data_IF_791519360483
#
_entry.id   IF_791519360483
#
_cell.length_a   1.000
_cell.length_b   1.000
_cell.length_c   1.000
_cell.angle_alpha   90.00
_cell.angle_beta   90.00
_cell.angle_gamma   90.00
#
_symmetry.space_group_name_H-M   'P 1'
#
loop_
_entity.id
_entity.type
_entity.pdbx_description
1 polymer ?
#
# COMPACT_ATOMS: atom_id res chain seq x y z
N UNK A 1 -1.05 -6.58 -16.34
CA UNK A 1 -2.23 -6.49 -15.54
C UNK A 1 -3.01 -7.22 -16.87
N UNK A 2 -3.54 -6.88 -17.54
CA UNK A 2 -4.49 -8.07 -18.69
C UNK A 2 -4.37 -8.86 -19.47
N UNK A 3 -3.40 -9.37 -19.28
CA UNK A 3 -2.96 -10.75 -19.67
C UNK A 3 -3.55 -11.74 -18.58
N UNK A 4 -5.08 -11.53 -18.50
CA UNK A 4 -5.43 -12.73 -17.64
C UNK A 4 -6.61 -13.62 -18.79
N UNK A 5 -6.66 -14.91 -18.19
CA UNK A 5 -7.52 -15.73 -18.91
C UNK A 5 -9.53 -15.11 -18.62
N UNK A 6 -9.92 -15.49 -20.13
CA UNK A 6 -11.26 -15.16 -19.88
C UNK A 6 -12.33 -15.82 -19.65
N UNK A 7 -12.51 -16.17 -18.43
CA UNK A 7 -13.76 -16.17 -17.83
C UNK A 7 -13.48 -17.05 -16.65
N UNK A 8 -11.86 -16.59 -16.42
CA UNK A 8 -11.62 -16.95 -14.75
C UNK A 8 -11.14 -15.59 -14.18
N UNK A 9 -12.20 -15.28 -13.17
CA UNK A 9 -11.85 -14.65 -12.41
C UNK A 9 -10.11 -14.68 -11.17
N UNK A 10 -9.51 -13.62 -11.21
CA UNK A 10 -8.40 -13.08 -10.76
C UNK A 10 -8.93 -12.12 -9.55
N UNK A 11 -8.06 -12.14 -8.41
CA UNK A 11 -7.46 -11.34 -7.35
C UNK A 11 -6.21 -10.32 -7.47
N UNK A 12 -6.41 -9.56 -7.60
CA UNK A 12 -5.65 -8.43 -8.01
C UNK A 12 -4.90 -7.79 -7.08
N UNK A 13 -4.08 -7.51 -6.95
CA UNK A 13 -3.23 -6.63 -5.30
C UNK A 13 -1.41 -6.35 -6.28
N UNK A 14 -1.38 -5.15 -5.64
CA UNK A 14 -0.29 -4.29 -5.95
C UNK A 14 1.02 -4.89 -4.93
N UNK A 15 0.91 -5.33 -4.37
CA UNK A 15 2.17 -6.17 -3.54
C UNK A 15 1.37 -6.98 -2.29
N UNK A 16 2.04 -7.73 -1.99
CA UNK A 16 2.22 -9.14 -1.40
C UNK A 16 2.41 -8.84 0.23
N UNK A 17 2.17 -9.90 0.93
CA UNK A 17 2.58 -10.01 2.23
C UNK A 17 4.32 -10.22 2.66
N UNK A 18 4.48 -11.41 1.83
CA UNK A 18 6.23 -11.27 1.28
C UNK A 18 6.99 -10.52 1.25
N UNK A 19 6.46 -9.04 0.69
CA UNK A 19 6.97 -8.17 0.24
C UNK A 19 7.11 -6.76 1.43
N UNK A 20 6.25 -7.86 2.12
CA UNK A 20 6.11 -6.95 3.67
C UNK A 20 7.35 -7.56 4.65
N UNK A 21 7.83 -8.43 4.46
CA UNK A 21 9.19 -9.37 5.27
C UNK A 21 10.31 -8.82 5.29
N UNK A 22 10.68 -8.98 6.22
CA UNK A 22 12.17 -8.54 6.31
C UNK A 22 13.10 -9.39 5.09
N UNK A 23 14.14 -8.43 4.51
CA UNK A 23 14.72 -8.55 3.39
C UNK A 23 13.88 -8.13 1.54
N UNK A 24 12.63 -7.85 1.83
CA UNK A 24 12.55 -7.04 1.07
C UNK A 24 11.65 -5.45 1.36
N UNK A 25 10.86 -5.27 0.06
CA UNK A 25 10.84 -3.38 0.39
C UNK A 25 9.06 -3.83 0.03
N UNK A 26 8.53 -3.00 0.68
CA UNK A 26 7.10 -2.58 0.47
C UNK A 26 7.30 -1.58 -0.68
N UNK A 27 6.27 -1.17 -1.29
CA UNK A 27 6.04 -0.32 -2.22
C UNK A 27 6.35 1.35 -1.90
N UNK A 28 5.59 1.50 -0.86
CA UNK A 28 6.09 2.97 0.05
C UNK A 28 7.78 2.97 0.33
N UNK A 29 8.07 1.79 0.75
CA UNK A 29 9.44 1.92 0.75
C UNK A 29 10.44 1.66 -0.78
N UNK A 30 10.47 1.13 -0.66
CA UNK A 30 10.45 1.20 -2.77
C UNK A 30 10.65 2.94 -3.61
N UNK A 31 9.85 3.15 -3.14
CA UNK A 31 9.49 4.94 -3.35
C UNK A 31 9.70 5.67 -2.97
N UNK A 32 9.64 5.80 -1.32
CA UNK A 32 10.64 6.82 -0.42
C UNK A 32 11.61 6.16 0.41
N UNK A 33 11.56 5.30 0.56
CA UNK A 33 13.01 4.99 1.76
C UNK A 33 13.23 5.66 2.94
N UNK A 34 14.56 6.00 3.06
CA UNK A 34 14.72 6.86 4.16
C UNK A 34 14.00 8.02 4.75
N UNK A 35 13.65 8.58 3.64
CA UNK A 35 12.59 9.81 3.25
C UNK A 35 11.67 10.04 4.46
N UNK A 36 10.68 9.01 4.30
CA UNK A 36 9.52 7.91 4.95
C UNK A 36 9.64 8.95 6.60
N UNK A 37 11.08 8.45 7.15
CA UNK A 37 11.18 9.11 8.37
C UNK A 37 11.40 10.61 8.93
N UNK A 38 11.42 11.60 7.75
CA UNK A 38 12.07 12.87 8.17
C UNK A 38 10.93 13.76 7.59
N UNK A 39 10.45 13.23 6.34
CA UNK A 39 9.47 14.13 5.78
C UNK A 39 8.20 14.14 4.98
N UNK A 40 7.62 12.85 6.00
CA UNK A 40 5.92 12.53 6.07
C UNK A 40 5.64 13.28 7.21
N UNK A 41 5.87 14.50 8.01
CA UNK A 41 5.05 15.62 8.82
C UNK A 41 4.60 16.33 7.59
N UNK A 42 3.14 16.96 7.63
CA UNK A 42 3.16 17.84 7.44
C UNK A 42 3.59 18.82 7.67
N UNK A 43 4.17 19.23 8.85
CA UNK A 43 5.16 20.38 9.02
C UNK A 43 6.42 20.08 8.20
N UNK A 44 7.00 18.96 7.50
CA UNK A 44 8.56 19.22 7.44
C UNK A 44 8.79 19.84 5.52
N UNK A 45 9.48 20.50 5.85
CA UNK A 45 9.68 20.88 4.33
C UNK A 45 9.65 19.96 3.43
N UNK A 46 9.40 20.80 2.11
CA UNK A 46 9.23 19.71 0.67
C UNK A 46 9.57 19.35 0.11
N UNK A 47 9.45 18.11 0.16
CA UNK A 47 10.83 16.92 -0.23
C UNK A 47 9.70 16.36 -1.91
N UNK A 48 10.80 16.45 -3.13
CA UNK A 48 10.37 15.57 -3.69
C UNK A 48 10.08 14.17 -4.07
N UNK A 49 10.67 13.65 -3.29
CA UNK A 49 10.89 12.14 -3.07
C UNK A 49 9.39 11.48 -2.38
N UNK A 50 9.08 12.22 -1.65
CA UNK A 50 7.79 11.90 -0.90
C UNK A 50 6.55 12.27 -1.97
N UNK A 51 6.56 13.81 -2.09
CA UNK A 51 5.83 13.94 -3.20
C UNK A 51 5.43 13.14 -4.36
N UNK A 52 6.79 12.68 -4.97
CA UNK A 52 6.48 11.77 -6.08
C UNK A 52 6.16 10.16 -5.36
N UNK A 53 6.49 9.93 -4.38
CA UNK A 53 6.29 8.32 -3.60
C UNK A 53 5.01 8.37 -3.11
N UNK A 54 3.82 9.12 -2.83
CA UNK A 54 2.91 9.68 -1.97
C UNK A 54 1.55 9.35 -3.77
N UNK A 55 2.17 9.98 -4.74
CA UNK A 55 1.58 9.56 -5.95
C UNK A 55 1.48 9.15 -6.63
N UNK A 56 2.70 8.16 -6.55
CA UNK A 56 2.92 7.07 -7.17
C UNK A 56 2.50 5.79 -6.68
N UNK A 57 2.18 5.81 -5.34
CA UNK A 57 1.80 5.06 -4.69
C UNK A 57 0.61 4.72 -4.93
N UNK A 58 0.08 5.86 -4.64
CA UNK A 58 -1.87 5.74 -5.18
C UNK A 58 -2.13 5.66 -6.27
N UNK A 59 -1.40 5.57 -7.78
CA UNK A 59 -1.17 5.53 -8.98
C UNK A 59 -1.24 4.04 -9.13
N UNK A 60 -0.40 3.48 -8.64
CA UNK A 60 0.06 2.13 -8.69
C UNK A 60 -1.45 1.10 -8.18
N UNK A 61 -1.41 1.53 -6.92
CA UNK A 61 -2.76 1.03 -6.39
C UNK A 61 -4.01 0.98 -7.30
N UNK A 62 -4.19 1.89 -7.59
CA UNK A 62 -5.33 2.07 -8.15
C UNK A 62 -5.42 1.73 -10.06
N UNK A 63 -4.44 1.48 -10.67
CA UNK A 63 -4.28 1.59 -11.55
C UNK A 63 -4.54 -0.64 -11.40
N UNK A 64 -3.75 -1.01 -10.57
CA UNK A 64 -4.20 -2.20 -10.17
C UNK A 64 -5.14 -3.12 -9.94
N UNK A 65 -6.23 -1.61 -9.13
CA UNK A 65 -7.73 -2.07 -8.77
C UNK A 65 -8.52 -1.85 -9.84
N UNK A 66 -8.68 -1.35 -11.03
CA UNK A 66 -9.06 -0.85 -12.20
C UNK A 66 -8.98 -2.03 -13.31
N UNK A 67 -8.02 -2.39 -13.59
CA UNK A 67 -7.42 -2.88 -14.47
C UNK A 67 -6.72 -4.51 -14.20
N UNK A 68 -6.51 -4.72 -13.14
CA UNK A 68 -5.86 -5.74 -12.75
C UNK A 68 -6.96 -7.27 -12.47
N UNK A 69 -8.38 -7.34 -12.08
CA UNK A 69 -8.85 -8.24 -12.17
C UNK A 69 -10.31 -8.14 -11.77
N UNK A 70 -10.70 -8.96 -10.98
CA UNK A 70 -12.42 -9.18 -10.69
C UNK A 70 -13.03 -9.08 -9.26
N UNK A 71 -11.37 -8.68 -8.50
CA UNK A 71 -11.25 -8.96 -7.32
C UNK A 71 -10.36 -7.90 -6.86
N UNK A 72 -9.92 -7.20 -5.75
CA UNK A 72 -8.85 -6.10 -5.03
C UNK A 72 -8.32 -6.87 -3.96
N UNK A 73 -6.90 -7.21 -3.35
CA UNK A 73 -6.81 -7.21 -1.83
C UNK A 73 -5.77 -6.42 -1.85
N UNK A 74 -5.82 -6.22 -0.49
CA UNK A 74 -4.85 -5.50 0.31
C UNK A 74 -4.15 -6.27 1.42
N UNK A 75 -2.62 -6.32 1.49
CA UNK A 75 -2.30 -6.74 2.87
C UNK A 75 -2.18 -5.36 3.55
N UNK A 76 -2.44 -6.00 5.12
CA UNK A 76 -2.79 -5.12 6.57
C UNK A 76 -1.40 -4.11 6.41
N UNK A 77 -1.84 -2.73 6.67
CA UNK A 77 -0.36 -1.97 6.44
C UNK A 77 -0.39 -1.22 5.36
N UNK A 78 -0.61 -1.74 4.24
CA UNK A 78 -0.18 -1.18 2.77
C UNK A 78 -0.61 0.30 2.59
N UNK A 79 -2.42 -0.13 3.00
CA UNK A 79 -3.32 0.96 2.61
C UNK A 79 -2.33 2.31 2.78
N UNK A 80 -2.15 2.42 3.55
CA UNK A 80 -1.53 3.63 4.18
C UNK A 80 -0.38 3.98 4.34
N UNK A 81 0.38 2.93 3.39
CA UNK A 81 2.04 2.80 3.07
C UNK A 81 2.90 2.49 4.40
N UNK A 82 1.90 2.06 5.21
CA UNK A 82 3.38 1.38 6.42
C UNK A 82 4.98 1.72 6.50
N UNK A 83 5.61 2.42 6.86
CA UNK A 83 7.16 1.93 7.00
C UNK A 83 7.76 0.73 7.90
N UNK A 84 8.87 0.83 7.49
CA UNK A 84 9.46 -0.88 8.03
C UNK A 84 9.28 -1.48 7.00
N UNK A 85 9.22 -2.86 7.81
CA UNK A 85 9.28 -4.07 7.44
C UNK A 85 8.70 -4.86 8.58
N UNK A 86 7.90 -6.42 8.20
CA UNK A 86 7.16 -7.10 9.27
C UNK A 86 8.32 -8.30 9.64
N UNK A 87 8.82 -8.51 11.01
CA UNK A 87 10.25 -9.28 11.29
C UNK A 87 9.26 -10.07 12.25
N UNK A 88 9.10 -11.75 12.32
CA UNK A 88 8.97 -12.12 13.14
C UNK A 88 10.02 -12.80 14.48
N UNK A 89 9.51 -13.24 15.53
CA UNK A 89 10.50 -13.45 16.60
C UNK A 89 11.17 -14.56 16.06
N UNK A 90 12.15 -15.12 16.18
CA UNK A 90 13.65 -15.79 15.41
C UNK A 90 14.97 -15.81 16.09
N UNK A 91 15.26 -16.76 16.11
CA UNK A 91 16.97 -16.40 16.48
C UNK A 91 17.95 -15.26 15.84
N UNK A 92 17.66 -15.16 14.94
CA UNK A 92 18.27 -14.29 14.09
C UNK A 92 17.79 -12.80 14.42
N UNK A 93 16.80 -12.54 15.21
CA UNK A 93 16.16 -11.39 15.70
C UNK A 93 16.17 -10.97 17.30
N UNK A 94 17.24 -12.30 17.79
CA UNK A 94 16.85 -12.03 19.31
C UNK A 94 15.47 -12.34 20.30
N UNK A 95 14.12 -13.05 19.29
CA UNK A 95 13.15 -13.54 19.67
C UNK A 95 12.39 -11.83 19.59
N UNK A 96 13.11 -11.19 18.83
CA UNK A 96 12.01 -9.75 19.27
C UNK A 96 11.03 -9.85 18.49
N UNK A 97 10.06 -9.02 18.93
CA UNK A 97 8.84 -8.40 18.58
C UNK A 97 8.46 -6.68 17.74
N UNK A 98 9.61 -6.28 18.06
CA UNK A 98 9.69 -4.88 17.90
C UNK A 98 9.31 -5.01 16.23
N UNK A 99 9.33 -5.57 15.16
CA UNK A 99 8.93 -5.88 14.09
C UNK A 99 7.34 -6.02 13.68
N UNK A 100 7.21 -6.97 14.78
CA UNK A 100 6.03 -8.31 14.78
C UNK A 100 4.58 -6.89 15.29
N UNK A 101 4.53 -5.73 14.41
CA UNK A 101 3.20 -5.00 14.87
C UNK A 101 2.60 -4.29 13.76
N UNK A 102 1.69 -3.47 13.97
CA UNK A 102 1.47 -2.05 13.29
C UNK A 102 1.13 -1.29 13.73
N UNK A 103 1.69 0.21 13.13
CA UNK A 103 1.79 0.90 13.82
C UNK A 103 0.39 1.85 13.86
N UNK A 104 -1.02 1.64 14.40
CA UNK A 104 -1.75 2.66 13.34
C UNK A 104 -1.65 3.67 13.94
N UNK A 105 -1.14 4.05 14.97
CA UNK A 105 -1.02 5.68 15.33
C UNK A 105 -0.51 6.56 14.10
N UNK A 106 0.16 6.15 13.19
CA UNK A 106 0.88 6.80 12.21
C UNK A 106 -0.34 7.47 10.94
N UNK A 107 -1.32 6.44 11.04
CA UNK A 107 -2.76 6.68 10.13
C UNK A 107 -4.09 7.89 11.12
N UNK A 108 -3.59 7.98 12.45
CA UNK A 108 -4.81 8.54 13.78
C UNK A 108 -4.21 9.66 13.31
N UNK A 109 -2.71 10.19 13.39
CA UNK A 109 -1.90 11.59 13.56
C UNK A 109 -2.45 12.40 12.33
N UNK A 110 -2.72 13.39 12.32
CA UNK A 110 -3.34 14.69 11.57
C UNK A 110 -1.87 15.36 11.14
N UNK A 111 -1.04 14.89 12.06
CA UNK A 111 0.43 15.73 11.61
C UNK A 111 1.11 14.65 10.72
N UNK A 112 0.69 13.61 10.67
CA UNK A 112 1.36 12.89 9.10
C UNK A 112 0.73 12.65 7.95
N UNK A 113 1.28 12.74 6.70
CA UNK A 113 0.93 12.32 5.51
C UNK A 113 0.28 10.87 5.09
N UNK A 114 0.61 9.90 5.96
CA UNK A 114 0.04 8.57 5.86
C UNK A 114 -1.23 8.88 5.81
N UNK A 115 -2.61 9.82 6.43
CA UNK A 115 -3.84 9.84 6.51
C UNK A 115 -4.26 9.96 4.67
N UNK A 116 -3.07 10.55 4.11
CA UNK A 116 -3.43 10.86 2.80
C UNK A 116 -3.56 9.57 2.05
N UNK A 117 -2.76 8.72 2.27
CA UNK A 117 -2.30 7.79 1.45
C UNK A 117 -4.13 6.69 1.86
N UNK A 118 -4.12 6.59 3.27
CA UNK A 118 -5.37 5.99 3.81
C UNK A 118 -6.94 6.48 3.33
N UNK A 119 -6.89 7.57 2.93
CA UNK A 119 -8.10 8.74 2.88
C UNK A 119 -8.69 8.43 1.12
N UNK A 120 -6.87 8.32 0.42
CA UNK A 120 -7.05 7.72 -0.86
C UNK A 120 -7.76 6.39 -0.82
N UNK A 121 -7.28 5.39 -0.70
CA UNK A 121 -7.49 3.97 -0.42
C UNK A 121 -8.81 3.91 -0.34
N UNK A 122 -9.50 4.44 1.20
CA UNK A 122 -10.92 4.84 1.32
C UNK A 122 -11.71 4.93 0.22
N UNK A 123 -11.22 6.11 -0.38
CA UNK A 123 -12.34 6.65 -1.37
C UNK A 123 -11.96 6.15 -2.59
N UNK A 124 -10.91 5.18 -3.21
CA UNK A 124 -11.00 3.94 -4.10
C UNK A 124 -11.61 2.97 -3.72
N UNK A 125 -11.98 2.51 -2.71
CA UNK A 125 -12.43 1.70 -2.14
C UNK A 125 -14.46 1.50 -2.60
N UNK A 126 -14.89 2.90 -1.96
CA UNK A 126 -15.79 3.77 -2.22
C UNK A 126 -16.81 3.82 -3.20
N UNK A 127 -15.51 4.45 -4.53
CA UNK A 127 -15.61 4.97 -5.54
C UNK A 127 -16.11 3.28 -6.31
N UNK A 128 -15.29 2.15 -5.83
CA UNK A 128 -15.72 1.06 -6.64
C UNK A 128 -17.09 0.16 -6.29
N UNK A 129 -17.09 0.55 -5.13
CA UNK A 129 -18.58 -0.26 -4.28
C UNK A 129 -19.83 0.94 -5.14
N UNK A 130 -19.74 2.23 -5.63
CA UNK A 130 -20.20 2.79 -6.30
C UNK A 130 -20.55 2.28 -8.06
N UNK A 131 -19.56 2.62 -8.11
CA UNK A 131 -19.35 1.72 -10.09
C UNK A 131 -19.55 0.83 -10.32
N UNK A 132 -19.02 -0.21 -9.36
CA UNK A 132 -18.74 -1.53 -9.60
C UNK A 132 -17.96 -2.39 -10.93
N UNK A 133 -16.94 -1.82 -11.01
CA UNK A 133 -15.82 -2.20 -11.77
C UNK A 133 -15.04 -3.09 -12.13
N UNK A 134 -14.71 -3.75 -10.80
CA UNK A 134 -14.43 -4.99 -10.29
C UNK A 134 -15.17 -6.42 -11.02
N UNK A 135 -16.42 -5.83 -10.89
CA UNK A 135 -17.87 -6.68 -11.65
C UNK A 135 -18.16 -6.75 -12.89
N UNK A 136 -17.55 -5.58 -13.54
CA UNK A 136 -17.76 -5.67 -14.92
C UNK A 136 -17.52 -6.43 -15.97
N UNK A 137 -17.93 -6.88 -17.24
CA UNK A 137 -17.45 -7.50 -17.94
C UNK A 137 -16.04 -7.61 -18.68
N UNK A 138 -14.77 -8.15 -19.10
CA UNK A 138 -13.93 -8.50 -19.39
C UNK A 138 -13.77 -7.85 -21.14
N UNK A 139 -13.26 -6.79 -21.50
CA UNK A 139 -13.55 -5.92 -22.69
C UNK A 139 -12.68 -6.91 -23.65
N UNK A 140 -13.44 -7.75 -24.55
CA UNK A 140 -12.78 -8.50 -25.23
C UNK A 140 -11.85 -7.89 -26.79
#
# INVERSE_FOLDING_TARGET
>A
MINRRHGEKAIAYAECHDQALVGDKTISFWLMDKDMYTHMSTLSPPNLTIDRGIALHKMIRFITHTLGGEGYLNFIGNEFGHPEWLDFPRAGNNNSYYYARRQWNLVDDRTLKYQYLNNWDRSMNQLEEKYGWLSSPQVI
#
